data_IF_424987535513
#
_entry.id   IF_424987535513
#
_cell.length_a   1.000
_cell.length_b   1.000
_cell.length_c   1.000
_cell.angle_alpha   90.00
_cell.angle_beta   90.00
_cell.angle_gamma   90.00
#
_symmetry.space_group_name_H-M   'P 1'
#
loop_
_entity.id
_entity.type
_entity.pdbx_description
1 polymer ?
#
# COMPACT_ATOMS: atom_id res chain seq x y z
N UNK A 1 2.02 -14.86 2.79
CA UNK A 1 2.77 -14.37 1.81
C UNK A 1 4.13 -14.99 0.98
N UNK A 2 4.32 -15.28 -0.02
CA UNK A 2 5.09 -16.03 -0.23
C UNK A 2 6.11 -15.18 -1.27
N UNK A 3 6.77 -14.36 -0.64
CA UNK A 3 7.43 -13.00 -1.47
C UNK A 3 8.79 -13.37 -0.98
N UNK A 4 9.70 -13.06 -1.47
CA UNK A 4 11.18 -13.10 -0.93
C UNK A 4 11.92 -11.93 -0.75
N UNK A 5 11.83 -11.31 0.73
CA UNK A 5 12.06 -10.02 1.51
C UNK A 5 13.67 -10.18 1.24
N UNK A 6 14.28 -8.95 0.50
CA UNK A 6 15.89 -8.89 0.62
C UNK A 6 16.48 -8.00 1.09
N UNK A 7 15.29 -6.61 1.99
CA UNK A 7 15.52 -5.75 2.34
C UNK A 7 14.51 -5.55 3.74
N UNK A 8 14.69 -6.11 4.90
CA UNK A 8 13.83 -5.48 5.85
C UNK A 8 14.41 -4.59 7.00
N UNK A 9 14.47 -3.53 6.59
CA UNK A 9 15.57 -2.51 7.64
C UNK A 9 15.34 -0.93 8.16
N UNK A 10 15.01 -0.57 9.10
CA UNK A 10 15.31 0.55 9.13
C UNK A 10 16.27 1.18 8.00
N UNK A 11 16.19 2.41 7.61
CA UNK A 11 16.75 3.64 6.63
C UNK A 11 18.13 3.81 6.83
N UNK A 12 18.35 4.02 8.38
CA UNK A 12 19.95 3.93 9.14
C UNK A 12 20.65 3.45 8.92
N UNK A 13 20.67 2.31 8.16
CA UNK A 13 21.49 0.72 8.06
C UNK A 13 22.20 1.06 6.72
N UNK A 14 21.62 2.06 5.97
CA UNK A 14 22.27 2.07 4.88
C UNK A 14 22.03 3.28 3.96
N UNK A 15 22.16 4.43 5.23
CA UNK A 15 21.86 5.68 4.77
C UNK A 15 23.30 6.23 4.56
N UNK A 16 23.99 6.47 2.93
CA UNK A 16 25.11 6.96 3.11
C UNK A 16 25.39 8.35 3.43
N UNK A 17 24.23 9.13 2.62
CA UNK A 17 24.34 10.53 2.96
C UNK A 17 24.20 10.72 5.03
N UNK A 18 25.41 11.13 5.50
CA UNK A 18 24.96 11.40 6.62
C UNK A 18 24.46 13.13 7.08
N UNK A 19 24.27 13.84 6.22
CA UNK A 19 23.52 15.59 6.53
C UNK A 19 21.71 15.20 6.40
N UNK A 20 21.35 14.32 5.78
CA UNK A 20 19.99 13.92 5.91
C UNK A 20 19.74 13.52 7.09
N UNK A 21 18.72 14.79 7.08
CA UNK A 21 17.70 14.25 8.90
C UNK A 21 16.41 15.06 8.37
N UNK A 22 15.34 14.29 9.44
CA UNK A 22 15.44 13.07 10.18
C UNK A 22 15.65 11.82 9.37
N UNK A 23 16.31 10.74 9.89
CA UNK A 23 16.09 9.33 9.31
C UNK A 23 14.99 8.32 9.99
N UNK A 24 15.73 8.51 11.03
CA UNK A 24 14.92 7.58 12.44
C UNK A 24 13.58 7.02 12.35
N UNK A 25 12.98 7.57 11.64
CA UNK A 25 11.41 6.86 11.75
C UNK A 25 11.30 6.54 10.09
N UNK A 26 12.22 6.08 9.42
CA UNK A 26 12.23 5.61 8.32
C UNK A 26 12.53 4.22 7.44
N UNK A 27 12.00 3.56 7.57
CA UNK A 27 12.38 1.89 7.23
C UNK A 27 12.18 1.78 5.57
N UNK A 28 12.41 0.53 5.15
CA UNK A 28 12.70 0.25 3.54
C UNK A 28 12.39 -1.23 3.57
N UNK A 29 11.26 -1.79 2.88
CA UNK A 29 11.30 -3.12 2.27
C UNK A 29 11.20 -3.45 1.09
N UNK A 30 12.19 -4.59 0.64
CA UNK A 30 12.13 -4.93 -0.97
C UNK A 30 11.71 -6.72 -0.74
N UNK A 31 10.69 -6.71 -1.74
CA UNK A 31 10.22 -7.99 -2.32
C UNK A 31 10.02 -8.26 -3.33
N UNK A 32 10.91 -9.26 -3.38
CA UNK A 32 10.99 -9.37 -4.97
C UNK A 32 9.88 -11.40 -5.41
N UNK A 33 9.50 -11.65 -6.42
CA UNK A 33 8.65 -13.04 -6.86
C UNK A 33 9.88 -13.68 -7.44
N UNK A 34 9.55 -14.87 -7.27
CA UNK A 34 10.52 -16.14 -8.13
C UNK A 34 10.18 -16.11 -9.18
N UNK A 35 11.14 -17.31 -10.03
CA UNK A 35 11.00 -18.00 -11.11
C UNK A 35 10.96 -19.44 -11.11
N UNK A 36 10.63 -20.40 -12.49
CA UNK A 36 10.15 -21.22 -12.70
C UNK A 36 10.45 -21.29 -14.17
N UNK A 37 11.00 -22.31 -14.20
CA UNK A 37 11.37 -22.97 -15.72
C UNK A 37 11.88 -21.71 -16.54
N UNK A 38 12.92 -21.34 -15.88
CA UNK A 38 13.42 -19.74 -16.65
C UNK A 38 12.38 -18.50 -16.79
N UNK A 39 11.38 -18.63 -16.63
CA UNK A 39 10.38 -17.36 -16.98
C UNK A 39 10.31 -16.83 -14.92
N UNK A 40 9.48 -16.07 -14.88
CA UNK A 40 9.14 -14.87 -14.12
C UNK A 40 7.50 -15.44 -13.78
N UNK A 41 7.15 -16.01 -12.22
CA UNK A 41 6.23 -16.52 -12.43
C UNK A 41 4.68 -15.56 -11.99
N UNK A 42 4.39 -14.88 -13.58
CA UNK A 42 3.34 -14.66 -13.31
C UNK A 42 2.06 -15.17 -12.92
N UNK A 43 1.83 -15.70 -12.96
CA UNK A 43 0.94 -16.46 -12.58
C UNK A 43 0.53 -16.78 -11.17
N UNK A 44 1.85 -17.18 -10.35
CA UNK A 44 2.08 -16.58 -8.91
C UNK A 44 1.76 -14.94 -8.37
N UNK A 45 2.53 -14.14 -9.36
CA UNK A 45 1.87 -12.68 -8.91
C UNK A 45 0.51 -12.33 -9.05
N UNK A 46 -0.30 -13.09 -10.29
CA UNK A 46 -1.54 -12.90 -10.45
C UNK A 46 -2.59 -13.46 -9.65
N UNK A 47 -1.92 -14.07 -9.10
CA UNK A 47 -2.81 -15.48 -8.07
C UNK A 47 -2.99 -14.57 -6.72
N UNK A 48 -1.66 -13.54 -6.22
CA UNK A 48 -1.46 -13.16 -4.89
C UNK A 48 -2.66 -12.03 -5.04
N UNK A 49 -2.60 -11.22 -6.08
CA UNK A 49 -3.27 -9.81 -6.21
C UNK A 49 -4.98 -10.83 -6.11
N UNK A 50 -5.53 -11.45 -6.48
CA UNK A 50 -6.79 -12.15 -6.84
C UNK A 50 -7.11 -12.99 -5.60
N UNK A 51 -6.15 -13.24 -4.87
CA UNK A 51 -6.36 -14.14 -3.34
C UNK A 51 -6.86 -12.74 -2.76
N UNK A 52 -6.22 -11.48 -2.82
CA UNK A 52 -6.24 -10.65 -1.87
C UNK A 52 -7.73 -9.51 -2.03
N UNK A 53 -7.58 -9.37 -3.13
CA UNK A 53 -8.73 -8.28 -3.69
C UNK A 53 -9.57 -8.26 -3.17
N UNK A 54 -10.34 -9.08 -2.43
CA UNK A 54 -11.24 -9.13 -1.53
C UNK A 54 -10.94 -8.12 0.08
N UNK A 55 -9.58 -8.02 -0.23
CA UNK A 55 -9.66 -6.96 1.44
C UNK A 55 -9.59 -5.73 1.03
N UNK A 56 -10.25 -4.62 -0.56
CA UNK A 56 -9.41 -3.49 -0.20
C UNK A 56 -11.33 -3.51 -0.87
N UNK A 57 -11.88 -4.76 -2.02
CA UNK A 57 -12.75 -4.46 -2.57
C UNK A 57 -14.46 -4.80 -1.87
N UNK A 58 -14.57 -5.29 -0.73
CA UNK A 58 -15.41 -5.66 0.38
C UNK A 58 -15.25 -5.28 1.69
N UNK A 59 -16.40 -5.01 2.58
CA UNK A 59 -16.50 -4.96 3.50
C UNK A 59 -16.05 -6.04 3.49
N UNK A 60 -15.67 -5.99 5.76
CA UNK A 60 -15.43 -7.05 6.71
C UNK A 60 -16.77 -7.94 6.44
N UNK A 61 -18.08 -7.14 6.89
CA UNK A 61 -19.45 -8.02 6.65
C UNK A 61 -19.75 -8.98 5.70
N UNK A 62 -19.21 -8.27 4.21
CA UNK A 62 -19.64 -8.81 2.88
C UNK A 62 -18.40 -9.83 2.91
N UNK A 63 -17.40 -9.86 3.33
CA UNK A 63 -16.01 -11.14 3.62
C UNK A 63 -16.21 -12.14 4.63
N UNK A 64 -17.23 -12.10 5.62
CA UNK A 64 -17.57 -13.01 6.93
C UNK A 64 -18.38 -13.90 5.85
N UNK A 65 -19.78 -12.85 5.11
CA UNK A 65 -20.99 -13.25 4.61
C UNK A 65 -20.50 -14.67 3.75
N UNK A 66 -18.93 -14.27 2.55
CA UNK A 66 -18.83 -15.24 1.79
C UNK A 66 -17.26 -16.28 2.13
N UNK A 67 -17.27 -16.87 3.13
CA UNK A 67 -16.16 -17.29 3.68
C UNK A 67 -16.06 -18.25 3.65
N UNK A 68 -17.12 -19.01 3.12
CA UNK A 68 -16.90 -20.00 2.51
C UNK A 68 -17.47 -20.35 0.96
N UNK A 69 -17.82 -19.34 0.06
CA UNK A 69 -18.38 -18.95 -1.31
C UNK A 69 -17.20 -18.64 -1.84
N UNK A 70 -15.98 -19.16 -1.82
CA UNK A 70 -14.49 -18.49 -2.99
C UNK A 70 -15.26 -17.84 -4.63
N UNK A 71 -16.13 -18.51 -4.66
CA UNK A 71 -16.24 -17.99 -6.17
C UNK A 71 -17.08 -16.45 -6.43
N UNK A 72 -18.26 -16.97 -5.59
CA UNK A 72 -18.75 -15.75 -5.25
C UNK A 72 -18.37 -14.36 -4.79
N UNK A 73 -17.03 -14.77 -3.46
CA UNK A 73 -15.94 -13.53 -3.19
C UNK A 73 -15.33 -12.81 -4.00
N UNK A 74 -14.89 -13.52 -5.18
CA UNK A 74 -14.16 -12.81 -6.25
C UNK A 74 -14.92 -12.22 -7.25
N UNK A 75 -16.18 -12.93 -7.71
CA UNK A 75 -17.33 -12.22 -7.97
C UNK A 75 -17.64 -11.15 -7.70
N UNK A 76 -18.33 -10.87 -6.72
CA UNK A 76 -18.43 -9.31 -5.99
C UNK A 76 -17.34 -8.54 -5.64
N UNK A 77 -16.16 -9.10 -5.27
CA UNK A 77 -15.21 -8.65 -5.17
C UNK A 77 -14.46 -7.33 -6.80
N UNK A 78 -14.83 -8.39 -7.77
CA UNK A 78 -14.50 -7.64 -9.02
C UNK A 78 -15.47 -6.84 -9.57
N UNK A 79 -16.83 -7.05 -9.05
CA UNK A 79 -18.00 -6.23 -9.69
C UNK A 79 -17.68 -4.53 -8.68
N UNK A 80 -17.05 -4.31 -7.97
CA UNK A 80 -16.25 -3.36 -6.80
C UNK A 80 -15.23 -2.46 -7.75
N UNK A 81 -14.69 -2.85 -8.80
CA UNK A 81 -13.61 -2.36 -9.57
C UNK A 81 -13.77 -1.72 -10.34
N UNK A 82 -12.95 -0.09 -10.26
CA UNK A 82 -13.30 0.90 -11.33
C UNK A 82 -12.03 0.48 -12.87
N UNK A 83 -12.47 -0.35 -13.30
CA UNK A 83 -11.90 -0.36 -14.58
C UNK A 83 -12.22 0.31 -15.47
N UNK A 84 -11.84 1.30 -15.90
CA UNK A 84 -12.31 2.64 -16.51
C UNK A 84 -12.01 1.60 -18.34
N UNK A 85 -13.43 1.47 -18.71
CA UNK A 85 -13.39 1.19 -20.57
C UNK A 85 -12.47 1.86 -21.34
N UNK A 86 -12.43 3.31 -21.00
CA UNK A 86 -11.70 4.54 -21.47
C UNK A 86 -10.36 3.87 -22.18
N UNK A 87 -9.94 3.61 -23.64
CA UNK A 87 -8.44 3.69 -24.30
C UNK A 87 -7.77 4.99 -23.87
N UNK A 88 -7.16 4.91 -22.99
CA UNK A 88 -5.94 6.01 -22.88
C UNK A 88 -6.07 6.49 -21.40
N UNK A 89 -6.54 5.78 -20.55
CA UNK A 89 -6.86 6.31 -19.34
C UNK A 89 -5.39 5.45 -18.44
N UNK A 90 -4.80 6.54 -17.34
CA UNK A 90 -3.60 6.61 -17.11
C UNK A 90 -4.17 5.49 -15.32
N UNK A 91 -5.04 5.10 -15.06
CA UNK A 91 -5.56 4.55 -14.25
C UNK A 91 -5.34 3.28 -14.26
N UNK A 92 -5.19 2.58 -15.16
CA UNK A 92 -5.22 0.81 -15.26
C UNK A 92 -4.37 -0.12 -15.35
N UNK A 93 -3.68 0.61 -14.00
CA UNK A 93 -2.85 -0.23 -12.78
C UNK A 93 -3.14 0.47 -11.14
N UNK A 94 -3.93 1.57 -11.12
CA UNK A 94 -3.46 2.48 -9.73
C UNK A 94 -4.56 0.47 -8.77
N UNK A 95 -5.68 0.42 -9.25
CA UNK A 95 -6.26 -0.47 -8.24
C UNK A 95 -5.44 -1.34 -7.97
N UNK A 96 -4.22 -2.28 -8.78
CA UNK A 96 -3.47 -3.31 -8.42
C UNK A 96 -2.87 -2.87 -7.51
N UNK A 97 -1.93 -1.73 -7.66
CA UNK A 97 -1.10 -0.80 -6.53
C UNK A 97 -1.93 -1.35 -5.24
N UNK A 98 -2.92 -0.76 -5.45
CA UNK A 98 -3.96 -0.30 -4.06
C UNK A 98 -4.01 -2.02 -3.22
N UNK A 99 -4.29 -3.24 -4.29
CA UNK A 99 -4.95 -4.41 -3.67
C UNK A 99 -3.54 -4.95 -3.35
N UNK A 100 -1.81 -4.67 -3.74
CA UNK A 100 -0.96 -5.02 -3.29
C UNK A 100 -0.36 -4.62 -2.23
N UNK A 101 -1.06 -3.19 -2.15
CA UNK A 101 -0.58 -2.66 -0.26
C UNK A 101 -1.38 -3.08 0.73
N UNK A 102 -2.65 -3.50 0.44
CA UNK A 102 -3.62 -3.96 1.26
C UNK A 102 -3.13 -5.39 1.78
N UNK A 103 -2.94 -6.14 0.38
CA UNK A 103 -2.31 -8.31 0.74
C UNK A 103 -0.68 -7.55 2.14
N UNK A 104 -0.09 -6.50 1.82
CA UNK A 104 1.11 -6.68 2.40
C UNK A 104 0.96 -6.07 3.43
N UNK A 105 -0.24 -5.26 3.70
CA UNK A 105 -0.45 -4.67 5.20
C UNK A 105 -0.66 -5.79 5.93
N UNK A 106 -1.90 -6.43 5.45
CA UNK A 106 -2.46 -7.78 6.25
C UNK A 106 -1.05 -9.16 6.46
N UNK A 107 -0.47 -8.85 5.63
CA UNK A 107 0.09 -10.48 5.77
C UNK A 107 1.94 -10.18 6.45
N UNK A 108 2.40 -9.33 6.06
CA UNK A 108 3.72 -8.52 6.36
C UNK A 108 3.44 -7.63 7.61
N UNK A 109 2.54 -7.40 7.98
CA UNK A 109 2.36 -5.98 9.00
C UNK A 109 1.56 -6.29 9.78
N UNK A 110 0.43 -7.40 9.70
CA UNK A 110 -0.63 -8.04 10.50
C UNK A 110 -1.46 -6.76 10.91
N UNK A 111 -1.68 -6.09 9.40
CA UNK A 111 -2.36 -4.69 9.96
C UNK A 111 -4.22 -5.19 9.89
N UNK A 112 -5.05 -4.67 10.62
CA UNK A 112 -6.20 -4.67 10.02
C UNK A 112 -6.95 -3.58 9.30
N UNK A 113 -8.02 -4.12 8.03
CA UNK A 113 -8.00 -3.67 7.08
C UNK A 113 -9.09 -3.01 7.64
N UNK A 114 -9.02 -1.68 8.02
CA UNK A 114 -10.41 -0.92 8.76
C UNK A 114 -11.13 -0.10 7.92
N UNK A 115 -10.89 0.39 6.69
CA UNK A 115 -11.55 1.28 5.53
C UNK A 115 -11.46 0.47 4.09
N UNK A 116 -11.82 -0.73 3.58
CA UNK A 116 -12.30 -1.02 2.39
C UNK A 116 -12.06 -0.21 1.77
N UNK A 117 -10.75 0.94 0.70
CA UNK A 117 -11.07 1.70 -0.30
C UNK A 117 -11.60 1.46 -1.17
N UNK A 118 -11.58 0.59 -1.88
CA UNK A 118 -12.06 -0.02 -3.46
C UNK A 118 -13.35 0.15 -3.41
N UNK A 119 -14.57 -0.85 -2.22
CA UNK A 119 -15.10 -0.63 -1.69
C UNK A 119 -16.01 0.72 -1.58
N UNK A 120 -15.69 1.55 -0.69
CA UNK A 120 -16.24 2.85 -0.77
C UNK A 120 -15.84 3.51 -2.20
N UNK A 121 -14.90 3.44 -2.92
CA UNK A 121 -14.74 3.99 -4.28
C UNK A 121 -15.71 3.19 -5.28
N UNK A 122 -17.31 3.21 -4.42
CA UNK A 122 -17.99 3.03 -5.59
C UNK A 122 -18.87 4.49 -6.60
N UNK A 123 -18.88 5.29 -6.36
CA UNK A 123 -19.64 6.36 -6.73
C UNK A 123 -18.37 7.14 -8.06
N UNK A 124 -19.03 7.38 -9.40
CA UNK A 124 -18.18 8.00 -10.40
C UNK A 124 -17.51 9.45 -9.68
N UNK A 125 -18.38 10.16 -8.88
CA UNK A 125 -18.03 11.46 -8.47
C UNK A 125 -17.58 11.26 -6.64
N UNK A 126 -17.74 10.16 -6.21
CA UNK A 126 -16.51 9.94 -4.83
C UNK A 126 -15.62 10.07 -5.24
N UNK A 127 -14.72 11.13 -5.58
CA UNK A 127 -13.46 11.26 -5.08
C UNK A 127 -13.31 11.35 -3.64
N UNK A 128 -13.12 10.33 -3.01
CA UNK A 128 -12.64 9.78 -1.75
C UNK A 128 -10.60 9.71 -2.55
N UNK A 129 -10.32 11.17 -2.58
CA UNK A 129 -9.12 11.47 -2.41
C UNK A 129 -8.78 11.90 -1.15
N UNK A 130 -7.84 10.52 -0.95
CA UNK A 130 -6.89 10.51 0.30
C UNK A 130 -6.36 9.16 0.01
N UNK A 131 -5.62 8.69 1.48
CA UNK A 131 -5.29 7.49 1.43
C UNK A 131 -5.53 6.25 0.43
N UNK A 132 -4.64 5.67 -0.07
CA UNK A 132 -5.22 4.43 -1.16
C UNK A 132 -5.62 3.19 0.30
N UNK A 133 -4.47 2.89 0.94
CA UNK A 133 -5.14 2.00 1.92
C UNK A 133 -5.11 2.42 3.43
N UNK A 134 -5.90 2.07 4.00
CA UNK A 134 -6.43 2.56 5.77
C UNK A 134 -6.42 0.81 6.99
N UNK A 135 -5.43 1.17 7.44
CA UNK A 135 -5.23 0.57 8.17
C UNK A 135 -5.73 0.76 9.91
N UNK A 136 -5.63 0.14 10.86
CA UNK A 136 -4.98 -0.11 11.88
C UNK A 136 -4.17 -1.12 12.31
N UNK A 137 -2.82 -0.95 13.55
CA UNK A 137 -2.26 -2.21 14.09
C UNK A 137 -2.44 -1.78 15.67
N UNK A 138 -3.08 -2.70 16.37
CA UNK A 138 -2.87 -3.00 17.81
C UNK A 138 -1.73 -2.86 18.50
N UNK A 139 -1.11 -2.45 19.25
CA UNK A 139 0.54 -1.89 19.59
C UNK A 139 -0.10 -2.43 21.30
N UNK A 140 1.15 -3.25 21.68
CA UNK A 140 0.83 -4.20 22.91
C UNK A 140 -0.38 -4.23 24.48
N UNK A 141 -1.13 -4.90 23.07
CA UNK A 141 -2.65 -4.94 23.24
C UNK A 141 -3.38 -3.69 24.20
N UNK A 142 -2.91 -2.12 24.19
CA UNK A 142 -3.79 -1.41 25.17
C UNK A 142 -3.59 0.17 23.43
N UNK A 143 -2.36 -0.20 23.42
CA UNK A 143 -2.13 0.92 21.85
C UNK A 143 -2.54 0.63 20.74
N UNK A 144 -2.63 2.09 19.97
CA UNK A 144 -2.80 1.77 18.61
C UNK A 144 -1.34 2.38 17.51
N UNK A 145 -1.68 2.06 16.63
CA UNK A 145 -1.15 3.27 15.31
C UNK A 145 -1.91 2.94 14.08
N UNK A 146 -2.10 4.34 13.68
CA UNK A 146 -2.79 4.40 12.12
C UNK A 146 -1.98 4.55 10.89
N UNK A 147 -2.23 3.71 9.92
CA UNK A 147 -1.69 3.26 9.31
C UNK A 147 -2.08 3.82 7.33
N UNK A 148 -2.05 4.83 6.92
CA UNK A 148 -2.13 5.70 5.94
C UNK A 148 -1.66 5.82 4.44
N UNK A 149 -1.69 4.45 3.83
CA UNK A 149 -0.87 3.69 2.71
C UNK A 149 -0.82 4.64 1.77
N UNK A 150 -0.03 4.73 0.63
CA UNK A 150 -0.10 5.51 -0.73
C UNK A 150 0.61 4.07 -1.60
N UNK A 151 -0.10 4.20 -2.94
CA UNK A 151 0.32 3.39 -3.74
C UNK A 151 0.68 3.88 -5.25
N UNK A 152 1.57 3.57 -5.96
CA UNK A 152 1.77 4.01 -7.49
C UNK A 152 2.23 2.48 -7.71
N UNK A 153 1.84 2.41 -8.86
CA UNK A 153 2.21 1.00 -10.21
C UNK A 153 3.21 2.08 -11.60
N UNK A 154 4.70 2.05 -11.07
CA UNK A 154 5.16 2.63 -11.95
C UNK A 154 5.70 1.57 -13.27
N UNK A 155 6.54 2.73 -14.28
CA UNK A 155 6.77 1.93 -15.53
C UNK A 155 8.69 2.03 -15.17
N UNK A 156 8.47 3.05 -13.79
CA UNK A 156 10.28 3.25 -13.36
C UNK A 156 10.09 4.04 -12.31
N UNK A 157 11.08 3.77 -11.39
CA UNK A 157 11.32 4.18 -10.44
C UNK A 157 12.35 5.89 -10.14
N UNK A 158 13.10 6.16 -11.06
CA UNK A 158 14.00 6.83 -11.95
C UNK A 158 13.57 8.60 -11.01
N UNK A 159 14.80 9.07 -10.78
CA UNK A 159 14.35 10.50 -9.77
C UNK A 159 13.10 10.75 -10.56
N UNK A 160 12.80 11.15 -11.45
CA UNK A 160 12.06 11.79 -12.19
C UNK A 160 10.30 11.94 -11.65
N UNK A 161 10.44 10.66 -11.50
CA UNK A 161 9.03 9.38 -11.36
C UNK A 161 8.75 9.95 -9.49
N UNK A 162 9.74 10.37 -8.82
CA UNK A 162 9.79 10.35 -7.47
C UNK A 162 9.00 11.79 -6.81
N UNK A 163 8.83 12.24 -7.96
CA UNK A 163 8.47 13.69 -7.42
C UNK A 163 6.94 13.56 -7.08
N UNK A 164 6.30 12.82 -7.70
CA UNK A 164 4.64 12.86 -7.88
C UNK A 164 4.47 11.92 -6.66
N UNK A 165 4.89 10.92 -6.28
CA UNK A 165 4.33 9.95 -4.99
C UNK A 165 4.56 11.00 -3.54
N UNK A 166 5.25 11.48 -3.63
CA UNK A 166 6.48 12.65 -2.41
C UNK A 166 4.88 13.67 -2.42
N UNK A 167 4.86 14.14 -3.68
CA UNK A 167 3.10 14.88 -3.60
C UNK A 167 1.85 14.44 -3.11
N UNK A 168 1.49 13.05 -3.59
CA UNK A 168 0.68 12.43 -2.81
C UNK A 168 0.97 12.33 -1.30
N UNK A 169 2.41 11.90 -1.14
CA UNK A 169 2.42 11.92 0.52
C UNK A 169 1.86 13.07 1.10
N UNK A 170 2.65 14.48 0.15
CA UNK A 170 2.77 15.93 1.39
C UNK A 170 1.37 15.83 1.21
N UNK A 171 -0.04 15.66 0.58
CA UNK A 171 -1.71 16.14 0.59
C UNK A 171 -2.07 14.91 1.45
N UNK A 172 -1.71 13.91 1.58
CA UNK A 172 -2.01 12.82 2.76
C UNK A 172 -2.16 13.55 4.08
N UNK A 173 -0.87 14.24 4.24
CA UNK A 173 -0.35 14.57 5.75
C UNK A 173 -1.06 15.77 6.37
N UNK A 174 -1.82 16.68 4.88
CA UNK A 174 -2.62 17.87 5.77
C UNK A 174 -3.73 17.81 6.34
N UNK A 175 -3.88 18.53 7.18
CA UNK A 175 -4.93 18.51 8.68
C UNK A 175 -6.09 18.30 7.96
N UNK A 176 -6.69 18.59 6.83
CA UNK A 176 -8.30 18.43 6.74
C UNK A 176 -8.36 17.17 5.99
N UNK A 177 -7.10 16.59 5.20
CA UNK A 177 -6.76 15.50 4.62
C UNK A 177 -7.23 14.23 5.91
N UNK A 178 -6.05 14.34 7.02
CA UNK A 178 -6.52 13.62 7.77
C UNK A 178 -7.30 13.23 8.86
N UNK A 179 -7.75 14.51 9.04
CA UNK A 179 -9.39 14.61 9.08
C UNK A 179 -10.16 14.06 8.68
N UNK A 180 -10.32 14.09 7.12
CA UNK A 180 -11.25 13.04 6.82
C UNK A 180 -11.43 12.20 6.82
N UNK A 181 -9.92 11.31 7.00
CA UNK A 181 -9.49 9.97 6.79
C UNK A 181 -10.22 9.66 8.52
N UNK A 182 -9.97 9.80 9.47
CA UNK A 182 -10.14 9.50 10.61
C UNK A 182 -11.63 10.29 10.90
N UNK A 183 -12.32 10.61 10.14
CA UNK A 183 -13.96 10.92 10.47
C UNK A 183 -14.46 9.52 9.55
N UNK A 184 -13.79 8.88 8.40
CA UNK A 184 -13.91 8.04 7.67
C UNK A 184 -13.90 6.39 8.26
N UNK A 185 -13.12 6.10 9.21
CA UNK A 185 -12.63 4.89 9.63
C UNK A 185 -13.77 5.36 11.29
N UNK A 186 -14.43 6.50 11.66
CA UNK A 186 -14.84 6.60 12.95
C UNK A 186 -16.46 6.27 12.60
N UNK A 187 -16.78 6.12 11.15
CA UNK A 187 -17.87 6.08 10.43
C UNK A 187 -18.70 4.73 9.77
N UNK A 188 -17.37 4.16 9.37
CA UNK A 188 -17.19 2.61 9.10
C UNK A 188 -17.62 1.35 10.21
N UNK A 189 -18.76 0.57 9.91
CA UNK A 189 -18.65 -0.38 10.71
C UNK A 189 -17.51 -1.23 10.44
N UNK A 190 -16.65 -1.68 9.95
CA UNK A 190 -15.37 -2.30 10.00
C UNK A 190 -14.19 -2.69 11.10
N UNK A 191 -14.77 -1.15 11.74
CA UNK A 191 -13.79 -0.81 13.68
C UNK A 191 -14.41 -1.66 14.03
N UNK A 192 -16.05 -1.26 13.99
CA UNK A 192 -16.66 -2.38 15.12
C UNK A 192 -16.25 -4.20 15.14
N UNK A 193 -16.14 -4.46 13.84
CA UNK A 193 -16.49 -5.75 14.11
C UNK A 193 -14.66 -6.18 14.20
N UNK A 194 -13.65 -5.27 13.51
CA UNK A 194 -12.36 -6.11 13.61
C UNK A 194 -11.71 -5.74 14.66
N UNK A 195 -11.92 -4.95 15.24
CA UNK A 195 -11.37 -4.60 16.94
C UNK A 195 -12.29 -4.89 18.19
N UNK A 196 -12.44 -6.40 18.62
CA UNK A 196 -12.83 -7.11 19.95
C UNK A 196 -13.05 -5.84 21.08
N UNK A 197 -12.07 -5.66 21.25
CA UNK A 197 -11.85 -4.60 22.68
C UNK A 197 -12.37 -3.62 22.75
N UNK A 198 -13.79 -3.34 23.17
CA UNK A 198 -14.58 -1.96 23.43
C UNK A 198 -13.99 -1.15 24.05
N UNK A 199 -13.11 -1.27 24.74
CA UNK A 199 -12.43 -0.06 25.79
C UNK A 199 -11.57 0.57 24.43
N UNK A 200 -10.42 -0.57 24.12
CA UNK A 200 -9.16 0.22 23.01
C UNK A 200 -10.37 0.79 21.71
N UNK A 201 -10.96 0.12 21.25
CA UNK A 201 -11.97 0.56 20.25
C UNK A 201 -12.32 1.75 20.47
N UNK A 202 -13.24 1.95 21.87
CA UNK A 202 -13.92 3.63 21.68
C UNK A 202 -12.33 4.77 22.28
N UNK A 203 -11.37 4.30 22.34
CA UNK A 203 -9.95 5.10 23.33
C UNK A 203 -9.84 5.24 21.00
N UNK A 204 -9.58 4.24 20.53
CA UNK A 204 -9.41 4.32 19.22
C UNK A 204 -10.65 6.00 18.64
N UNK A 205 -11.49 5.50 18.46
CA UNK A 205 -12.91 6.27 18.20
C UNK A 205 -12.73 7.79 18.56
N UNK A 206 -12.65 7.69 19.85
CA UNK A 206 -12.06 9.08 20.44
C UNK A 206 -10.91 10.14 20.14
N UNK A 207 -9.72 9.17 19.81
CA UNK A 207 -8.83 9.91 19.29
C UNK A 207 -8.62 10.34 17.73
N UNK A 208 -9.79 9.47 17.42
CA UNK A 208 -9.85 9.91 15.69
C UNK A 208 -11.40 10.78 15.98
N UNK A 209 -11.45 11.65 16.63
CA UNK A 209 -12.62 12.03 16.56
C UNK A 209 -12.14 13.87 16.08
N UNK A 210 -13.25 14.53 14.99
CA UNK A 210 -12.69 15.67 14.93
C UNK A 210 -12.55 16.74 15.26
N UNK A 211 -12.76 16.59 16.63
CA UNK A 211 -12.59 17.53 18.28
C UNK A 211 -11.40 17.53 18.61
N UNK A 212 -10.73 16.43 18.80
CA UNK A 212 -9.04 16.23 18.59
C UNK A 212 -8.24 16.74 17.85
N UNK A 213 -7.02 16.93 18.20
CA UNK A 213 -5.81 17.58 17.48
C UNK A 213 -4.87 16.43 16.69
N UNK A 214 -4.69 16.85 15.64
CA UNK A 214 -4.32 16.12 14.97
C UNK A 214 -2.48 15.86 15.24
N UNK A 215 -2.08 16.17 15.65
CA UNK A 215 -0.56 16.28 16.32
C UNK A 215 -0.23 15.11 17.45
N UNK A 216 -2.16 14.81 18.23
CA UNK A 216 -1.64 13.90 19.17
C UNK A 216 -1.91 12.60 18.36
N UNK A 217 -2.45 12.61 16.90
CA UNK A 217 -2.34 11.25 15.96
C UNK A 217 -0.98 11.42 15.11
N UNK A 218 -0.30 11.93 14.86
CA UNK A 218 1.08 12.06 14.20
C UNK A 218 2.23 11.14 14.45
N UNK A 219 2.67 11.05 16.00
CA UNK A 219 3.22 10.17 16.58
C UNK A 219 2.92 8.46 16.52
N UNK A 220 1.58 8.34 15.99
CA UNK A 220 0.93 7.49 15.93
C UNK A 220 0.78 6.94 14.70
N UNK A 221 0.96 7.60 13.73
CA UNK A 221 0.79 7.82 12.04
C UNK A 221 2.13 7.14 11.42
N UNK A 222 1.52 5.75 10.89
CA UNK A 222 2.50 5.02 9.87
C UNK A 222 2.43 5.60 8.55
N UNK A 223 3.05 5.39 7.57
CA UNK A 223 2.82 5.93 6.23
C UNK A 223 3.16 5.06 5.54
N UNK A 224 2.71 4.02 4.97
CA UNK A 224 3.73 3.06 3.96
C UNK A 224 3.13 3.54 2.46
N UNK A 225 4.37 3.30 1.72
CA UNK A 225 4.63 3.72 0.20
C UNK A 225 4.86 2.72 -0.51
N UNK A 226 4.17 2.10 -1.23
CA UNK A 226 4.30 1.37 -2.64
C UNK A 226 4.86 1.49 -3.39
N UNK A 227 5.86 1.46 -4.32
CA UNK A 227 6.37 1.53 -5.99
C UNK A 227 6.14 0.24 -6.15
N UNK A 228 4.95 -0.52 -6.70
CA UNK A 228 4.98 -1.49 -7.42
C UNK A 228 5.64 -0.62 -9.09
N UNK A 229 6.75 -1.32 -9.58
CA UNK A 229 7.58 -0.61 -10.45
C UNK A 229 7.68 -1.81 -11.34
N UNK A 230 7.80 -1.22 -13.17
CA UNK A 230 8.61 -2.08 -13.95
C UNK A 230 10.02 -2.06 -14.02
N UNK A 231 11.23 -3.25 -14.55
CA UNK A 231 11.92 -3.22 -13.88
C UNK A 231 12.92 -3.75 -15.07
N UNK A 232 14.15 -3.44 -15.64
CA UNK A 232 15.01 -4.13 -16.24
C UNK A 232 15.05 -5.23 -15.87
N UNK A 233 16.36 -4.89 -14.56
CA UNK A 233 16.80 -6.01 -13.76
C UNK A 233 16.62 -7.11 -14.11
N UNK A 234 15.14 -7.18 -13.47
CA UNK A 234 14.38 -8.59 -13.19
C UNK A 234 13.29 -8.75 -14.44
N UNK A 235 13.59 -8.26 -15.25
CA UNK A 235 13.25 -8.30 -17.16
C UNK A 235 14.14 -9.11 -17.63
N UNK A 236 15.73 -8.87 -17.13
CA UNK A 236 16.85 -9.79 -17.38
C UNK A 236 17.17 -10.92 -17.00
N UNK A 237 16.18 -11.37 -15.74
CA UNK A 237 16.23 -12.66 -15.05
C UNK A 237 15.82 -13.84 -15.76
N UNK A 238 15.89 -14.98 -15.42
CA UNK A 238 15.69 -16.09 -15.73
C UNK A 238 15.92 -17.35 -14.40
N UNK A 239 16.41 -16.93 -12.95
CA UNK A 239 16.17 -17.28 -12.16
C UNK A 239 16.45 -16.47 -10.75
N UNK A 240 16.13 -17.41 -9.89
CA UNK A 240 16.61 -16.85 -8.28
C UNK A 240 18.20 -16.54 -8.09
N UNK A 241 18.86 -16.32 -8.45
CA UNK A 241 20.14 -16.13 -8.52
C UNK A 241 21.09 -15.22 -7.29
N UNK A 242 21.85 -15.49 -6.58
CA UNK A 242 22.21 -14.18 -5.61
C UNK A 242 23.06 -13.36 -6.32
N UNK A 243 23.07 -13.42 -7.57
CA UNK A 243 24.05 -12.47 -8.52
C UNK A 243 22.40 -11.05 -8.72
N UNK A 244 21.26 -11.62 -8.96
CA UNK A 244 20.16 -10.68 -9.11
C UNK A 244 19.81 -10.06 -7.84
N UNK A 245 20.27 -11.07 -6.75
CA UNK A 245 19.53 -10.65 -5.48
C UNK A 245 20.51 -9.41 -5.00
N UNK A 246 21.54 -9.71 -4.95
CA UNK A 246 22.51 -8.64 -4.88
C UNK A 246 22.31 -7.25 -5.98
N UNK A 247 22.45 -7.39 -6.87
CA UNK A 247 22.00 -6.13 -7.77
C UNK A 247 20.57 -5.80 -7.49
N UNK A 248 19.51 -6.31 -7.29
CA UNK A 248 18.57 -5.84 -7.00
C UNK A 248 18.46 -5.25 -5.36
N UNK A 249 19.33 -5.56 -4.27
CA UNK A 249 19.51 -4.74 -3.03
C UNK A 249 20.03 -3.52 -3.65
N UNK A 250 21.14 -3.07 -4.45
CA UNK A 250 21.87 -2.15 -4.24
C UNK A 250 20.96 -1.73 -5.31
N UNK A 251 20.33 -1.62 -6.42
CA UNK A 251 19.27 -0.95 -6.73
C UNK A 251 18.34 -0.06 -5.91
N UNK A 252 17.87 -1.58 -5.00
CA UNK A 252 16.85 -0.46 -4.17
C UNK A 252 17.07 0.51 -3.41
N UNK A 253 18.52 0.35 -2.68
CA UNK A 253 19.12 0.68 -1.64
C UNK A 253 19.42 2.24 -2.12
N UNK A 254 20.10 2.26 -3.32
CA UNK A 254 20.18 3.41 -4.45
C UNK A 254 18.82 4.10 -4.06
N UNK A 255 18.01 3.65 -5.17
CA UNK A 255 16.11 4.27 -4.82
C UNK A 255 15.41 4.79 -3.49
N UNK A 256 15.92 4.04 -2.94
CA UNK A 256 15.48 4.96 -1.30
C UNK A 256 16.10 5.55 -0.77
N UNK A 257 17.71 5.97 -1.24
CA UNK A 257 18.26 6.87 -0.69
C UNK A 257 17.59 8.45 -1.12
N UNK A 258 17.50 8.37 -2.51
CA UNK A 258 16.88 9.15 -3.76
C UNK A 258 15.68 9.45 -3.68
N UNK A 259 15.13 8.57 -2.91
CA UNK A 259 13.53 9.04 -2.27
C UNK A 259 13.58 9.75 -1.83
N UNK A 260 14.19 8.68 0.02
CA UNK A 260 14.00 9.99 1.70
C UNK A 260 14.81 11.40 1.07
N UNK A 261 15.73 11.31 0.51
CA UNK A 261 16.44 12.73 0.35
C UNK A 261 15.39 13.64 -0.37
N UNK A 262 14.72 13.11 -0.98
CA UNK A 262 13.69 14.52 -1.67
C UNK A 262 13.14 14.46 -1.29
N UNK A 263 11.84 13.46 0.18
CA UNK A 263 10.93 13.28 0.54
C UNK A 263 11.47 14.18 1.67
N UNK A 264 12.47 14.18 2.61
CA UNK A 264 13.21 14.92 3.67
C UNK A 264 13.26 16.71 3.51
N UNK A 265 13.80 16.59 2.17
CA UNK A 265 14.05 18.16 1.51
C UNK A 265 13.25 18.87 1.39
N UNK A 266 11.73 18.40 0.92
CA UNK A 266 10.36 18.50 0.26
C UNK A 266 9.65 18.64 1.47
N UNK A 267 9.39 17.66 2.70
CA UNK A 267 8.60 17.36 3.86
C UNK A 267 9.30 17.95 5.10
N UNK A 268 10.49 17.79 5.04
CA UNK A 268 11.03 18.39 6.16
C UNK A 268 10.69 19.33 7.53
N UNK A 269 9.78 20.44 7.07
CA UNK A 269 9.60 21.15 7.73
C UNK A 269 7.59 21.23 8.09
N UNK A 270 7.48 19.99 7.94
CA UNK A 270 6.06 19.83 8.02
C UNK A 270 5.59 20.02 9.37
N UNK A 271 4.94 20.62 10.52
CA UNK A 271 4.93 19.95 11.90
C UNK A 271 4.60 18.84 11.88
N UNK A 272 5.87 18.21 13.17
CA UNK A 272 5.65 17.23 13.82
C UNK A 272 5.99 15.86 12.78
N UNK A 273 6.58 16.10 11.98
CA UNK A 273 6.98 15.41 10.38
C UNK A 273 8.48 14.31 10.91
N UNK A 274 9.02 14.73 11.73
CA UNK A 274 10.09 13.69 12.82
C UNK A 274 9.64 12.86 13.25
N UNK A 275 8.26 13.18 13.82
CA UNK A 275 7.66 12.04 14.77
C UNK A 275 6.61 10.97 13.81
N UNK A 276 6.14 11.19 12.40
CA UNK A 276 5.80 10.40 11.50
C UNK A 276 6.36 9.15 11.22
N UNK A 277 6.31 8.24 10.99
CA UNK A 277 6.88 7.06 10.38
C UNK A 277 6.61 6.52 9.28
N UNK A 278 7.94 6.62 8.20
CA UNK A 278 7.49 6.15 6.85
C UNK A 278 7.73 4.99 6.74
N UNK A 279 7.34 4.32 5.93
CA UNK A 279 7.80 2.66 5.01
C UNK A 279 7.90 2.96 3.85
N UNK A 280 8.64 2.91 3.11
CA UNK A 280 9.02 2.33 1.44
C UNK A 280 8.89 1.02 1.59
N UNK A 281 8.34 0.64 0.64
CA UNK A 281 7.78 -0.37 0.28
C UNK A 281 8.43 -0.37 -1.29
N UNK A 282 9.19 -1.40 -2.09
CA UNK A 282 9.39 -1.71 -3.13
C UNK A 282 9.66 -2.76 -3.85
N UNK A 283 8.91 -2.85 -4.85
CA UNK A 283 8.23 -4.29 -5.48
C UNK A 283 8.70 -4.20 -7.09
N UNK A 284 9.62 -4.88 -7.51
CA UNK A 284 9.88 -4.78 -9.23
C UNK A 284 8.78 -6.01 -9.50
N UNK A 285 8.87 -5.40 -10.97
CA UNK A 285 7.99 -6.30 -12.19
C UNK A 285 8.73 -6.45 -13.22
N UNK A 286 8.67 -7.85 -13.80
CA UNK A 286 9.66 -7.39 -15.63
C UNK A 286 8.78 -6.35 -16.68
N UNK A 287 7.51 -6.57 -16.45
CA UNK A 287 6.66 -5.68 -17.76
C UNK A 287 5.26 -5.65 -17.22
N UNK A 288 5.11 -4.02 -16.84
CA UNK A 288 3.62 -3.91 -16.16
C UNK A 288 2.47 -4.33 -17.36
N UNK A 289 2.91 -4.10 -18.24
CA UNK A 289 1.83 -4.32 -19.18
C UNK A 289 1.20 -5.50 -19.52
N UNK A 290 2.12 -6.90 -19.09
CA UNK A 290 1.41 -7.58 -19.01
C UNK A 290 0.39 -8.42 -17.86
N UNK A 291 1.46 -7.46 -16.73
CA UNK A 291 0.25 -7.65 -15.42
C UNK A 291 -1.25 -6.97 -15.24
N UNK A 292 -0.91 -5.84 -16.06
CA UNK A 292 -2.49 -5.00 -16.28
C UNK A 292 -3.14 -5.94 -17.26
N UNK A 293 -2.96 -5.98 -18.48
CA UNK A 293 -3.45 -6.62 -19.50
C UNK A 293 -4.38 -8.11 -18.49
N UNK A 294 -3.43 -8.81 -18.25
CA UNK A 294 -3.89 -10.17 -17.76
C UNK A 294 -4.72 -9.47 -16.43
N UNK A 295 -5.09 -8.95 -15.61
CA UNK A 295 -6.08 -8.25 -14.72
C UNK A 295 -7.14 -7.95 -14.76
N UNK A 296 -7.04 -6.97 -16.13
CA UNK A 296 -8.39 -6.59 -17.17
C UNK A 296 -8.78 -7.80 -17.02
N UNK A 297 -8.76 -8.63 -17.92
CA UNK A 297 -8.86 -9.71 -18.68
C UNK A 297 -9.69 -10.61 -17.51
N UNK A 298 -9.13 -10.71 -16.21
CA UNK A 298 -9.65 -11.75 -15.50
C UNK A 298 -10.71 -11.13 -14.75
N UNK A 299 -10.27 -9.36 -14.56
CA UNK A 299 -11.70 -9.03 -13.75
C UNK A 299 -12.65 -8.21 -14.76
N UNK A 300 -12.84 -8.76 -15.99
CA UNK A 300 -13.84 -8.39 -17.22
C UNK A 300 -14.54 -10.17 -17.00
N UNK A 301 -13.71 -10.78 -16.77
CA UNK A 301 -14.55 -12.46 -16.53
C UNK A 301 -15.60 -12.53 -15.54
N UNK A 302 -14.98 -11.92 -14.26
CA UNK A 302 -15.59 -11.83 -12.83
C UNK A 302 -16.68 -11.21 -13.01
N UNK A 303 -16.68 -10.09 -13.52
CA UNK A 303 -17.70 -9.18 -13.79
C UNK A 303 -19.46 -9.64 -14.19
N UNK A 304 -18.46 -10.04 -15.33
CA UNK A 304 -19.67 -10.73 -16.28
C UNK A 304 -20.30 -12.39 -16.17
N UNK A 305 -19.76 -12.89 -14.77
CA UNK A 305 -20.02 -13.54 -13.96
C UNK A 305 -21.49 -13.88 -13.10
#
# INVERSE_FOLDING_TARGET
MNFEILINNPFTDFCFDKSLTPVENKSVISMINNFEDKEWRYNHFQNFIWDNIAETSLSHKERESLVNNHHSLLTYAAKNLRLSDKSGDISKGSEIAEIILYAIMKHHFKALPVVPKIFYKQNAQDNAKGADSVHIIIENGNDFSIWFGEAKFYNSIEDARLAEIITSVENSLLTDKLKKENSIITNVSDIDSLIGDEKLRNEIKTSLSPRESIDLIKPKLHIPILLLHECEITQKQTSLSDDYKIEMINYHKNRAEAFFSKQINKLGAIPHYSEIKFHLVLFPVPLKKTIVDRFISIADFYKNS
#
